data_IF_879426013016
#
_entry.id   IF_879426013016
#
_cell.length_a   1.000
_cell.length_b   1.000
_cell.length_c   1.000
_cell.angle_alpha   90.00
_cell.angle_beta   90.00
_cell.angle_gamma   90.00
#
_symmetry.space_group_name_H-M   'P 1'
#
loop_
_entity.id
_entity.type
_entity.pdbx_description
1 polymer ?
#
# COMPACT_ATOMS: atom_id res chain seq x y z
N UNK A 1 -51.33 30.25 -12.62
CA UNK A 1 -50.82 31.11 -12.28
C UNK A 1 -49.96 31.25 -11.12
N UNK A 2 -50.77 32.51 -9.85
CA UNK A 2 -49.61 32.24 -8.73
C UNK A 2 -49.83 31.02 -8.10
N UNK A 3 -50.68 30.00 -8.08
CA UNK A 3 -50.37 29.02 -7.18
C UNK A 3 -49.39 27.75 -7.81
N UNK A 4 -49.16 27.68 -8.80
CA UNK A 4 -48.10 26.88 -9.47
C UNK A 4 -46.75 27.46 -9.33
N UNK A 5 -46.74 28.32 -9.02
CA UNK A 5 -45.08 29.38 -8.67
C UNK A 5 -45.16 28.94 -7.12
N UNK A 6 -46.00 29.00 -6.19
CA UNK A 6 -45.89 28.24 -4.97
C UNK A 6 -45.73 27.32 -4.99
N UNK A 7 -46.06 25.91 -5.66
CA UNK A 7 -45.73 25.23 -5.22
C UNK A 7 -43.85 24.46 -6.01
N UNK A 8 -44.01 25.45 -6.86
CA UNK A 8 -42.63 25.22 -7.47
C UNK A 8 -41.33 25.46 -6.47
N UNK A 9 -41.52 26.86 -6.14
CA UNK A 9 -40.89 27.26 -4.90
C UNK A 9 -40.65 26.43 -3.43
N UNK A 10 -41.80 25.69 -3.02
CA UNK A 10 -41.95 24.86 -1.98
C UNK A 10 -40.98 23.28 -2.43
N UNK A 11 -41.11 23.04 -3.57
CA UNK A 11 -40.35 21.87 -3.69
C UNK A 11 -39.27 22.35 -4.67
N UNK A 12 -38.60 23.14 -4.91
CA UNK A 12 -37.23 23.48 -4.95
C UNK A 12 -36.50 23.84 -3.75
N UNK A 13 -37.24 24.21 -2.18
CA UNK A 13 -36.34 24.77 -0.69
C UNK A 13 -36.58 22.87 -0.41
N UNK A 14 -37.60 22.56 -0.43
CA UNK A 14 -37.34 20.32 -0.58
C UNK A 14 -36.33 20.51 -0.78
N UNK A 15 -36.12 20.12 -1.70
CA UNK A 15 -34.92 19.65 -2.77
C UNK A 15 -33.35 20.11 -2.12
N UNK A 16 -33.59 21.55 -2.35
CA UNK A 16 -32.70 22.02 -1.51
C UNK A 16 -31.84 21.31 -0.12
N UNK A 17 -32.97 21.18 0.63
CA UNK A 17 -32.52 21.04 2.29
C UNK A 17 -32.32 19.52 2.00
N UNK A 18 -33.01 18.41 1.55
CA UNK A 18 -32.11 17.60 1.07
C UNK A 18 -30.94 17.10 1.05
N UNK A 19 -30.79 17.61 -0.16
CA UNK A 19 -29.03 17.92 -0.76
C UNK A 19 -28.22 18.37 0.84
N UNK A 20 -28.86 19.47 0.76
CA UNK A 20 -27.83 20.48 1.73
C UNK A 20 -27.65 19.39 3.48
N UNK A 21 -28.45 18.81 3.33
CA UNK A 21 -28.75 17.89 5.02
C UNK A 21 -27.81 16.49 4.64
N UNK A 22 -27.63 15.86 3.32
CA UNK A 22 -26.97 14.89 2.93
C UNK A 22 -25.61 15.06 3.05
N UNK A 23 -24.96 16.27 2.51
CA UNK A 23 -23.85 16.58 2.43
C UNK A 23 -23.59 16.80 4.22
N UNK A 24 -24.17 17.97 4.79
CA UNK A 24 -23.47 18.06 5.89
C UNK A 24 -23.25 16.53 6.78
N UNK A 25 -24.52 15.51 6.69
CA UNK A 25 -24.61 14.43 8.03
C UNK A 25 -23.43 14.13 7.20
N UNK A 26 -22.51 13.46 6.25
CA UNK A 26 -21.73 12.39 5.52
C UNK A 26 -20.46 13.06 6.01
N UNK A 27 -20.28 15.24 6.05
CA UNK A 27 -19.28 15.32 6.28
C UNK A 27 -18.90 15.30 7.86
N UNK A 28 -20.08 15.34 8.63
CA UNK A 28 -20.08 15.10 10.26
C UNK A 28 -19.53 13.41 10.69
N UNK A 29 -19.52 12.59 9.64
CA UNK A 29 -19.89 11.30 10.10
C UNK A 29 -17.89 11.58 10.00
N UNK A 30 -17.20 11.25 8.78
CA UNK A 30 -15.86 11.33 8.73
C UNK A 30 -15.29 12.46 9.85
N UNK A 31 -15.67 13.62 10.25
CA UNK A 31 -14.83 14.09 11.22
C UNK A 31 -15.32 13.43 12.65
N UNK A 32 -16.14 12.31 13.34
CA UNK A 32 -16.32 11.59 13.42
C UNK A 32 -15.12 10.40 14.10
N UNK A 33 -14.94 10.07 12.66
CA UNK A 33 -13.74 9.42 12.04
C UNK A 33 -12.41 9.45 12.86
N UNK A 34 -12.47 11.07 12.81
CA UNK A 34 -10.64 11.58 12.93
C UNK A 34 -10.91 11.43 14.38
N UNK A 35 -11.68 11.96 15.21
CA UNK A 35 -12.00 11.81 16.49
C UNK A 35 -11.75 10.68 17.52
N UNK A 36 -12.01 9.55 17.15
CA UNK A 36 -11.99 7.93 17.64
C UNK A 36 -10.54 7.47 17.44
N UNK A 37 -9.73 8.36 16.84
CA UNK A 37 -8.48 7.48 16.59
C UNK A 37 -7.24 8.29 17.95
N UNK A 38 -7.94 9.67 18.09
CA UNK A 38 -6.79 10.51 19.00
C UNK A 38 -7.17 10.42 20.25
N UNK A 39 -7.44 9.31 21.08
CA UNK A 39 -7.67 9.59 22.22
C UNK A 39 -7.15 8.06 23.24
N UNK A 40 -6.48 7.70 22.64
CA UNK A 40 -6.22 6.09 23.41
C UNK A 40 -4.57 5.95 23.88
N UNK A 41 -3.97 7.13 24.01
CA UNK A 41 -2.60 7.42 24.76
C UNK A 41 -2.73 8.06 26.16
N UNK A 42 -2.17 7.12 26.85
CA UNK A 42 -1.84 7.75 28.61
C UNK A 42 -2.88 6.52 29.93
N UNK A 43 -2.40 5.56 30.02
CA UNK A 43 -2.40 5.35 31.29
C UNK A 43 -1.50 3.45 31.49
N UNK A 44 -0.53 3.02 31.03
CA UNK A 44 0.27 1.51 31.29
C UNK A 44 1.66 2.37 31.89
N UNK A 45 1.52 1.97 33.35
CA UNK A 45 2.72 2.39 33.60
C UNK A 45 4.20 1.94 33.25
N UNK A 46 5.18 2.75 33.22
CA UNK A 46 6.81 2.40 32.00
C UNK A 46 7.31 1.16 32.73
N UNK A 47 7.27 0.24 31.41
CA UNK A 47 8.02 -1.37 31.57
C UNK A 47 9.09 -0.90 31.37
N UNK A 48 10.62 -0.98 31.88
CA UNK A 48 11.62 -0.69 31.19
C UNK A 48 12.37 -1.48 30.25
N UNK A 49 11.33 -1.54 28.88
CA UNK A 49 11.78 -2.48 27.80
C UNK A 49 13.07 -1.36 26.63
N UNK A 50 14.03 -1.60 26.61
CA UNK A 50 14.68 -0.96 25.47
C UNK A 50 14.45 -1.93 24.51
N UNK A 51 13.79 -1.08 23.58
CA UNK A 51 13.17 -1.60 22.37
C UNK A 51 13.73 -0.44 21.35
N UNK A 52 14.76 -0.82 20.66
CA UNK A 52 15.19 0.28 19.80
C UNK A 52 13.81 0.03 18.95
N UNK A 53 13.24 1.42 18.65
CA UNK A 53 12.25 2.01 17.53
C UNK A 53 12.73 1.61 15.78
N UNK A 54 12.41 0.29 15.62
CA UNK A 54 13.24 -0.28 14.42
C UNK A 54 12.24 0.02 13.46
N UNK A 55 12.02 1.16 13.21
CA UNK A 55 11.30 1.60 12.06
C UNK A 55 11.58 0.65 10.86
N UNK A 56 10.17 -0.09 10.57
CA UNK A 56 9.27 -0.88 10.05
C UNK A 56 9.94 -0.21 8.44
N UNK A 57 10.76 -1.17 7.45
CA UNK A 57 11.04 -0.35 6.31
C UNK A 57 11.29 -1.65 5.37
N UNK A 58 10.85 -1.62 4.14
CA UNK A 58 10.90 -2.57 3.07
C UNK A 58 11.91 -1.69 1.87
N UNK A 59 13.00 -2.61 1.95
CA UNK A 59 14.27 -1.98 0.79
C UNK A 59 14.46 -2.69 -0.12
N UNK A 60 14.07 -2.57 -1.47
CA UNK A 60 15.15 -4.14 -2.46
C UNK A 60 16.33 -3.45 -2.50
N UNK A 61 17.44 -4.35 -2.53
CA UNK A 61 18.88 -4.38 -2.59
C UNK A 61 19.41 -4.36 -4.15
N UNK A 62 18.09 -5.55 -5.03
CA UNK A 62 18.66 -5.93 -6.24
C UNK A 62 17.82 -6.49 -6.49
N UNK A 63 17.32 -6.35 -8.53
CA UNK A 63 17.87 -5.57 -9.29
C UNK A 63 17.63 -4.10 -8.65
N UNK A 64 18.02 -3.20 -9.55
CA UNK A 64 17.41 -1.77 -9.69
C UNK A 64 16.31 -1.62 -10.67
N UNK A 65 15.70 -0.42 -10.49
CA UNK A 65 14.17 -0.29 -11.15
C UNK A 65 14.72 0.33 -12.49
N UNK A 66 13.94 -0.17 -13.47
CA UNK A 66 14.45 -0.37 -14.91
C UNK A 66 15.58 -1.32 -15.26
N UNK A 67 16.38 -2.00 -14.46
CA UNK A 67 17.16 -2.83 -14.95
C UNK A 67 16.68 -3.66 -16.09
N UNK A 68 17.79 -4.20 -17.28
CA UNK A 68 17.39 -4.64 -18.42
C UNK A 68 17.90 -6.37 -17.59
N UNK A 69 17.52 -6.99 -17.89
CA UNK A 69 17.85 -8.59 -17.54
C UNK A 69 17.75 -9.44 -18.55
N UNK A 70 19.13 -10.24 -19.15
CA UNK A 70 18.51 -10.96 -20.09
C UNK A 70 18.85 -11.92 -19.83
N UNK A 71 18.13 -12.66 -19.04
CA UNK A 71 17.36 -14.04 -18.16
C UNK A 71 16.75 -14.08 -18.37
N UNK A 72 15.37 -14.90 -17.98
CA UNK A 72 14.06 -15.64 -17.81
C UNK A 72 13.91 -15.46 -16.21
N UNK A 73 15.00 -16.10 -15.62
CA UNK A 73 15.07 -15.94 -13.90
C UNK A 73 15.81 -14.87 -13.63
N UNK A 74 15.33 -13.97 -12.43
CA UNK A 74 15.74 -13.33 -11.97
C UNK A 74 15.60 -13.27 -10.50
N UNK A 75 16.88 -12.92 -9.40
CA UNK A 75 16.97 -13.13 -8.05
C UNK A 75 16.69 -11.78 -7.26
N UNK A 76 15.71 -11.37 -6.95
CA UNK A 76 15.18 -10.22 -5.91
C UNK A 76 15.37 -10.37 -4.76
N UNK A 77 16.10 -9.37 -4.61
CA UNK A 77 16.92 -9.49 -2.76
C UNK A 77 16.53 -8.08 -2.21
N UNK A 78 16.36 -7.66 -1.01
CA UNK A 78 15.86 -7.47 -0.35
C UNK A 78 15.94 -7.08 1.37
N UNK A 79 16.30 -6.09 2.00
CA UNK A 79 16.07 -5.88 3.56
C UNK A 79 14.86 -5.39 3.91
N UNK A 80 14.37 -6.02 4.79
CA UNK A 80 12.74 -6.19 5.52
C UNK A 80 12.88 -6.32 7.14
N UNK A 81 11.90 -5.77 8.13
CA UNK A 81 12.49 -6.11 9.36
C UNK A 81 12.11 -8.10 9.43
N UNK A 82 12.82 -8.15 10.51
CA UNK A 82 12.98 -9.75 10.82
C UNK A 82 11.77 -10.25 10.76
N UNK A 83 11.53 -11.52 10.34
CA UNK A 83 10.80 -12.46 10.48
C UNK A 83 8.97 -12.04 9.64
N UNK A 84 9.86 -10.56 8.82
CA UNK A 84 8.15 -10.30 7.79
C UNK A 84 8.14 -11.36 6.72
N UNK A 85 6.41 -11.62 6.63
CA UNK A 85 6.27 -12.35 5.11
C UNK A 85 6.34 -11.45 4.34
N UNK A 86 7.13 -11.81 2.76
CA UNK A 86 7.32 -11.23 2.00
C UNK A 86 6.39 -11.84 0.80
N UNK A 87 5.24 -10.93 0.45
CA UNK A 87 4.92 -11.13 -1.06
C UNK A 87 5.50 -10.41 -2.19
N UNK A 88 5.87 -11.32 -3.15
CA UNK A 88 6.46 -10.83 -4.44
C UNK A 88 5.38 -11.15 -5.43
N UNK A 89 4.50 -10.49 -6.03
CA UNK A 89 3.47 -10.25 -7.17
C UNK A 89 4.17 -9.88 -8.39
N UNK A 90 4.24 -10.69 -9.55
CA UNK A 90 4.14 -10.33 -10.65
C UNK A 90 3.02 -10.68 -11.59
N UNK A 91 3.40 -10.27 -12.97
CA UNK A 91 2.18 -10.12 -13.81
C UNK A 91 1.85 -11.96 -14.28
N UNK A 92 2.80 -13.28 -13.90
CA UNK A 92 2.69 -14.23 -14.21
C UNK A 92 2.22 -15.42 -12.85
N UNK A 93 3.03 -14.84 -11.86
CA UNK A 93 3.18 -15.50 -10.67
C UNK A 93 3.19 -14.72 -9.68
N UNK A 94 2.93 -15.39 -8.29
CA UNK A 94 3.08 -14.94 -7.26
C UNK A 94 3.99 -15.81 -5.68
N UNK A 95 4.33 -15.07 -5.48
CA UNK A 95 5.63 -15.94 -4.30
C UNK A 95 5.85 -15.56 -2.77
N UNK A 96 5.36 -15.91 -2.12
CA UNK A 96 5.59 -16.04 -0.56
C UNK A 96 6.81 -16.46 -0.20
N UNK A 97 7.39 -15.57 0.83
CA UNK A 97 8.40 -15.84 1.54
C UNK A 97 8.46 -15.26 2.72
N UNK A 98 9.80 -15.85 3.78
CA UNK A 98 9.92 -14.95 4.97
C UNK A 98 10.96 -14.45 4.79
N UNK A 99 11.54 -13.21 5.36
CA UNK A 99 13.11 -12.73 5.67
C UNK A 99 13.10 -13.52 6.85
N UNK A 100 14.62 -13.55 6.92
CA UNK A 100 15.01 -14.17 8.02
C UNK A 100 15.32 -13.42 9.38
N UNK A 101 16.43 -13.83 9.93
CA UNK A 101 16.47 -13.04 11.47
C UNK A 101 16.99 -11.26 11.31
N UNK A 102 17.80 -11.28 10.07
CA UNK A 102 18.33 -9.54 9.89
C UNK A 102 17.25 -8.98 9.26
N UNK A 103 16.17 -9.69 8.87
CA UNK A 103 15.50 -9.10 7.51
C UNK A 103 15.77 -9.34 6.09
N UNK A 104 16.79 -9.91 5.92
CA UNK A 104 17.27 -10.23 4.59
C UNK A 104 16.30 -11.18 3.62
N UNK A 105 16.24 -10.98 2.97
CA UNK A 105 15.18 -12.06 1.82
C UNK A 105 15.62 -12.02 0.26
N UNK A 106 15.94 -13.46 -0.24
CA UNK A 106 16.07 -13.53 -1.53
C UNK A 106 15.06 -14.26 -2.29
N UNK A 107 14.10 -13.83 -2.99
CA UNK A 107 13.43 -14.49 -4.24
C UNK A 107 13.79 -14.80 -5.58
N UNK A 108 13.52 -15.92 -5.77
CA UNK A 108 13.67 -16.23 -7.52
C UNK A 108 12.29 -15.83 -8.40
N UNK A 109 12.11 -15.10 -9.42
CA UNK A 109 11.09 -14.64 -10.18
C UNK A 109 11.60 -15.15 -11.50
N UNK A 110 10.95 -15.41 -12.44
CA UNK A 110 10.86 -15.69 -14.05
C UNK A 110 10.24 -14.98 -14.77
N UNK A 111 10.37 -13.62 -14.93
CA UNK A 111 10.50 -12.75 -16.03
C UNK A 111 9.05 -13.35 -17.63
N UNK A 112 8.45 -12.77 -17.60
CA UNK A 112 7.85 -12.58 -19.01
C UNK A 112 8.81 -11.19 -20.00
N UNK A 113 8.45 -11.91 -21.32
CA UNK A 113 9.17 -10.93 -22.14
C UNK A 113 8.90 -9.90 -22.26
N UNK A 114 10.03 -8.81 -22.42
CA UNK A 114 9.71 -7.23 -22.18
C UNK A 114 9.38 -6.25 -20.67
N UNK A 115 8.22 -5.32 -20.52
CA UNK A 115 8.41 -5.39 -19.28
C UNK A 115 7.72 -6.01 -18.10
N UNK A 116 8.01 -6.15 -16.77
CA UNK A 116 7.57 -6.47 -15.96
C UNK A 116 7.22 -5.92 -14.83
N UNK A 117 6.07 -5.57 -13.83
CA UNK A 117 6.44 -4.62 -13.38
C UNK A 117 5.69 -5.95 -11.79
N UNK A 118 6.27 -5.37 -10.73
CA UNK A 118 6.37 -6.69 -9.78
C UNK A 118 6.43 -5.56 -8.63
N UNK A 119 5.34 -6.06 -7.76
CA UNK A 119 5.21 -5.36 -6.06
C UNK A 119 5.50 -6.17 -5.03
N UNK A 120 6.37 -5.83 -4.79
CA UNK A 120 6.76 -6.64 -3.21
C UNK A 120 6.25 -5.86 -1.85
N UNK A 121 5.67 -6.75 -1.29
CA UNK A 121 4.72 -6.45 -0.31
C UNK A 121 5.39 -7.23 1.29
N UNK A 122 6.16 -6.64 2.39
CA UNK A 122 6.37 -6.73 3.36
C UNK A 122 5.19 -6.67 5.03
N UNK A 123 4.83 -8.16 5.47
CA UNK A 123 3.89 -7.75 6.32
C UNK A 123 4.49 -8.26 7.13
N UNK A 124 3.46 -8.07 8.64
CA UNK A 124 3.49 -8.84 9.74
C UNK A 124 1.86 -9.61 10.57
N UNK A 125 2.22 -10.02 11.22
CA UNK A 125 1.13 -10.38 12.19
C UNK A 125 -0.20 -9.26 12.89
N UNK A 126 0.93 -7.90 12.66
CA UNK A 126 -0.22 -6.84 13.98
C UNK A 126 -0.68 -6.12 12.57
N UNK A 127 -0.54 -6.85 11.02
CA UNK A 127 -1.03 -6.06 9.52
C UNK A 127 -0.50 -5.02 9.38
N UNK A 128 0.96 -4.50 9.83
CA UNK A 128 1.78 -3.21 9.39
C UNK A 128 1.86 -4.05 7.93
N UNK A 129 1.98 -2.94 6.82
CA UNK A 129 2.81 -3.27 5.94
C UNK A 129 3.54 -2.34 5.08
N UNK A 130 4.25 -2.79 4.19
CA UNK A 130 5.18 -1.91 3.42
C UNK A 130 5.28 -1.94 1.89
N UNK A 131 5.05 -1.30 1.13
CA UNK A 131 5.07 -1.51 -0.35
C UNK A 131 6.41 -0.84 -1.29
N UNK A 132 6.98 -1.61 -1.91
CA UNK A 132 7.94 -1.40 -2.87
C UNK A 132 7.38 -1.89 -4.43
N UNK A 133 7.26 -1.18 -5.70
CA UNK A 133 7.42 -1.42 -6.66
C UNK A 133 8.80 -1.59 -7.68
N UNK A 134 8.51 -2.27 -8.10
CA UNK A 134 9.96 -2.96 -9.14
C UNK A 134 9.66 -3.43 -10.12
N UNK A 135 10.33 -2.42 -11.57
CA UNK A 135 10.16 -2.42 -13.32
C UNK A 135 11.08 -2.77 -13.62
N UNK A 136 11.01 -3.97 -14.36
CA UNK A 136 11.90 -4.81 -15.03
C UNK A 136 11.95 -5.07 -16.65
N UNK A 137 12.93 -4.73 -16.93
CA UNK A 137 12.70 -5.37 -18.75
C UNK A 137 13.33 -6.47 -19.37
N UNK A 138 12.75 -7.51 -19.42
CA UNK A 138 13.39 -9.09 -19.94
C UNK A 138 13.79 -8.96 -21.19
N UNK A 139 14.76 -8.78 -22.45
CA UNK A 139 15.15 -8.94 -23.83
C UNK A 139 16.23 -9.96 -23.66
N UNK A 140 16.15 -10.86 -24.89
CA UNK A 140 17.34 -12.02 -25.08
C UNK A 140 18.23 -11.33 -26.10
N UNK A 141 18.11 -9.73 -26.68
CA UNK A 141 18.67 -8.89 -27.48
C UNK A 141 20.28 -8.61 -26.92
N UNK A 142 21.29 -9.18 -27.50
CA UNK A 142 22.04 -8.87 -27.61
C UNK A 142 22.31 -7.08 -27.92
N UNK A 143 22.52 -5.93 -26.58
CA UNK A 143 22.64 -4.76 -26.90
C UNK A 143 24.20 -4.55 -27.27
N UNK A 144 24.86 -4.11 -28.47
CA UNK A 144 26.31 -4.04 -28.65
C UNK A 144 26.53 -2.65 -28.10
N UNK A 145 27.45 -1.62 -27.57
CA UNK A 145 28.07 -0.87 -26.89
C UNK A 145 28.06 0.18 -28.20
#
# INVERSE_FOLDING_TARGET
>A
MKKEVVIAIISGLVIGLIITFGIFTANNALNRQKIKTGNLENNLPASPSNLKNQTKNLQLTAPENFDLINQSEVSISGISWPEAVIAVIAENQTILTQADKEGVFVVKLNLIKGFNEITVIASDDTGYTSTQNLVLTYSTTKIEP
#
